data_IF_313307738036
#
_entry.id   IF_313307738036
#
_cell.length_a   1.000
_cell.length_b   1.000
_cell.length_c   1.000
_cell.angle_alpha   90.00
_cell.angle_beta   90.00
_cell.angle_gamma   90.00
#
_symmetry.space_group_name_H-M   'P 1'
#
loop_
_entity.id
_entity.type
_entity.pdbx_description
1 polymer ?
#
# COMPACT_ATOMS: atom_id res chain seq x y z
N UNK A 1 13.58 4.08 17.54
CA UNK A 1 12.56 3.95 17.29
C UNK A 1 12.38 2.28 16.13
N UNK A 2 11.39 1.55 16.59
CA UNK A 2 10.93 0.55 15.75
C UNK A 2 9.51 0.87 15.34
N UNK A 3 9.09 0.94 13.90
CA UNK A 3 7.89 0.89 13.41
C UNK A 3 6.97 -0.47 12.77
N UNK A 4 6.15 -0.59 12.85
CA UNK A 4 5.21 -1.46 12.20
C UNK A 4 3.81 -0.75 11.54
N UNK A 5 3.59 -1.82 10.50
CA UNK A 5 2.64 -1.03 9.61
C UNK A 5 2.21 -2.01 9.10
N UNK A 6 0.87 -2.58 9.43
CA UNK A 6 -0.10 -3.79 9.30
C UNK A 6 -0.92 -3.18 8.49
N UNK A 7 -0.99 -3.30 7.21
CA UNK A 7 -2.55 -3.49 5.74
C UNK A 7 -2.53 -4.80 5.80
N UNK A 8 -4.45 -4.79 5.60
CA UNK A 8 -5.10 -5.78 5.45
C UNK A 8 -6.16 -5.35 4.40
N UNK A 9 -5.96 -5.95 2.65
CA UNK A 9 -6.42 -5.65 1.80
C UNK A 9 -7.86 -6.31 1.95
N UNK A 10 -9.08 -4.98 0.84
CA UNK A 10 -10.17 -5.78 1.35
C UNK A 10 -11.06 -5.05 2.84
N UNK A 11 -10.23 -4.69 3.56
CA UNK A 11 -10.95 -4.79 5.33
C UNK A 11 -11.87 -3.45 5.21
N UNK A 12 -13.00 -3.66 5.27
CA UNK A 12 -14.08 -2.69 5.37
C UNK A 12 -13.97 -2.15 6.90
N UNK A 13 -13.78 -0.91 7.09
CA UNK A 13 -14.36 -0.63 8.20
C UNK A 13 -15.76 -0.49 8.94
N UNK A 14 -16.37 -0.99 7.95
CA UNK A 14 -17.71 -0.89 8.70
C UNK A 14 -18.03 -2.56 9.06
N UNK A 15 -17.28 -3.47 8.23
CA UNK A 15 -17.39 -4.66 8.48
C UNK A 15 -16.73 -5.07 9.57
N UNK A 16 -15.05 -4.63 10.06
CA UNK A 16 -14.54 -4.84 11.20
C UNK A 16 -15.53 -3.99 12.90
N UNK A 17 -16.15 -2.94 12.52
CA UNK A 17 -16.92 -2.38 13.44
C UNK A 17 -18.17 -3.28 13.96
N UNK A 18 -19.03 -3.63 12.75
CA UNK A 18 -19.91 -5.12 12.85
C UNK A 18 -19.45 -6.42 14.00
N UNK A 19 -18.28 -6.64 13.64
CA UNK A 19 -17.39 -7.65 14.41
C UNK A 19 -16.54 -7.26 14.97
N UNK A 20 -16.14 -6.10 15.99
CA UNK A 20 -15.61 -5.66 16.74
C UNK A 20 -15.25 -6.98 18.36
N UNK A 21 -16.58 -6.83 18.40
CA UNK A 21 -16.26 -8.07 19.69
C UNK A 21 -15.83 -9.11 19.24
N UNK A 22 -16.08 -10.19 18.01
CA UNK A 22 -14.72 -11.09 17.72
C UNK A 22 -13.54 -10.90 17.51
N UNK A 23 -13.22 -9.38 17.55
CA UNK A 23 -11.77 -8.75 16.91
C UNK A 23 -11.50 -8.37 18.01
N UNK A 24 -10.54 -9.05 18.89
CA UNK A 24 -10.04 -8.46 20.16
C UNK A 24 -8.87 -7.48 20.02
N UNK A 25 -7.97 -7.64 19.07
CA UNK A 25 -6.81 -7.30 18.92
C UNK A 25 -7.49 -5.48 18.19
N UNK A 26 -8.35 -5.54 17.22
CA UNK A 26 -8.80 -4.44 16.49
C UNK A 26 -9.61 -3.86 17.30
N UNK A 27 -10.72 -3.94 19.02
CA UNK A 27 -11.16 -3.93 19.77
C UNK A 27 -9.97 -2.75 20.48
N UNK A 28 -8.92 -3.55 20.96
CA UNK A 28 -7.76 -2.94 21.94
C UNK A 28 -6.92 -1.85 21.14
N UNK A 29 -7.09 -1.95 19.61
CA UNK A 29 -6.17 -0.82 18.50
C UNK A 29 -7.30 0.36 18.81
N UNK A 30 -8.70 0.43 18.97
CA UNK A 30 -9.51 0.89 18.74
C UNK A 30 -9.80 1.98 20.26
N UNK A 31 -9.33 1.47 21.54
CA UNK A 31 -9.87 1.62 22.97
C UNK A 31 -8.70 2.06 23.16
N UNK A 32 -7.18 2.32 22.87
CA UNK A 32 -6.19 2.58 23.50
C UNK A 32 -5.34 3.68 22.38
N UNK A 33 -5.93 3.28 20.99
CA UNK A 33 -4.91 3.93 19.75
C UNK A 33 -6.09 5.05 19.51
N UNK A 34 -5.31 5.81 18.15
CA UNK A 34 -6.06 6.86 17.34
C UNK A 34 -6.38 6.52 16.53
N UNK A 35 -7.97 6.02 16.49
CA UNK A 35 -8.74 5.68 14.87
C UNK A 35 -9.13 6.72 14.50
N UNK A 36 -9.54 6.56 12.78
CA UNK A 36 -10.14 7.31 11.83
C UNK A 36 -10.50 6.87 10.80
N UNK A 37 -11.52 7.32 10.10
CA UNK A 37 -11.39 6.40 8.59
C UNK A 37 -10.53 7.36 7.88
N UNK A 38 -10.06 6.66 6.58
CA UNK A 38 -9.59 7.18 5.22
C UNK A 38 -10.37 7.16 4.31
N UNK A 39 -10.45 8.05 2.93
CA UNK A 39 -10.81 7.56 1.74
C UNK A 39 -9.51 7.52 1.08
N UNK A 40 -10.36 6.37 0.24
CA UNK A 40 -9.65 5.69 -0.78
C UNK A 40 -9.37 6.55 -1.73
N UNK A 41 -8.39 6.24 -2.74
CA UNK A 41 -7.89 6.46 -4.14
C UNK A 41 -8.99 6.20 -5.02
N UNK A 42 -9.40 7.06 -6.19
CA UNK A 42 -9.91 6.72 -6.98
C UNK A 42 -9.44 6.59 -8.26
N UNK A 43 -9.17 5.03 -8.91
CA UNK A 43 -10.37 4.18 -8.60
C UNK A 43 -9.72 3.06 -6.94
N UNK A 44 -10.14 2.72 -6.57
CA UNK A 44 -10.51 1.90 -5.33
C UNK A 44 -9.83 0.91 -5.40
N UNK A 45 -8.92 0.30 -6.58
CA UNK A 45 -8.42 -1.02 -6.11
C UNK A 45 -7.22 -0.93 -5.95
N UNK A 46 -6.57 -2.15 -5.20
CA UNK A 46 -5.61 -3.10 -4.62
C UNK A 46 -4.32 -2.62 -5.07
N UNK A 47 -3.87 -2.30 -6.69
CA UNK A 47 -2.57 -1.85 -7.05
C UNK A 47 -3.19 -0.03 -7.27
N UNK A 48 -3.73 0.27 -7.25
CA UNK A 48 -3.99 1.95 -6.93
C UNK A 48 -3.27 2.33 -5.25
N UNK A 49 -4.30 1.55 -4.55
CA UNK A 49 -4.96 1.83 -3.25
C UNK A 49 -2.82 1.22 -2.53
N UNK A 50 -2.96 0.71 -2.81
CA UNK A 50 -1.03 0.05 -1.97
C UNK A 50 0.17 1.07 -2.74
N UNK A 51 0.02 1.63 -4.39
CA UNK A 51 0.87 2.46 -4.63
C UNK A 51 0.87 3.65 -4.02
N UNK A 52 -0.31 4.29 -3.63
CA UNK A 52 -0.64 5.59 -3.00
C UNK A 52 -0.67 5.43 -2.05
N UNK A 53 -0.40 4.43 -0.83
CA UNK A 53 0.12 4.14 0.25
C UNK A 53 1.36 4.37 0.49
N UNK A 54 2.26 3.45 -0.43
CA UNK A 54 3.55 3.45 -0.32
C UNK A 54 4.27 4.85 -0.93
N UNK A 55 3.82 5.92 -2.11
CA UNK A 55 4.11 6.79 -2.36
C UNK A 55 4.10 8.04 -1.73
N UNK A 56 2.57 8.07 -1.11
CA UNK A 56 2.03 9.19 -0.38
C UNK A 56 1.76 10.11 -1.56
N UNK A 57 1.52 9.31 -2.67
CA UNK A 57 0.74 10.20 -3.88
C UNK A 57 -0.17 9.62 -4.71
N UNK A 58 -0.81 10.84 -4.57
CA UNK A 58 -2.24 10.00 -6.02
C UNK A 58 -2.44 9.18 -7.32
N UNK A 59 -3.39 9.10 -8.04
CA UNK A 59 -2.97 8.20 -9.14
C UNK A 59 -2.64 8.83 -9.93
N UNK A 60 -2.58 10.05 -10.41
CA UNK A 60 -2.08 10.70 -11.25
C UNK A 60 -0.87 11.37 -11.53
N UNK A 61 -0.31 11.18 -9.98
CA UNK A 61 1.02 11.47 -10.09
C UNK A 61 1.83 10.11 -9.82
N UNK A 62 1.75 8.66 -9.36
CA UNK A 62 2.24 7.63 -9.32
C UNK A 62 1.71 6.82 -10.47
N UNK A 63 1.12 7.30 -11.49
CA UNK A 63 0.97 6.50 -12.89
C UNK A 63 -0.01 5.34 -12.56
N UNK A 64 -0.44 4.95 -11.20
CA UNK A 64 -0.76 3.33 -11.71
C UNK A 64 -2.92 3.94 -11.63
N UNK A 65 -3.56 3.10 -12.42
CA UNK A 65 -4.75 3.35 -12.48
C UNK A 65 -5.57 2.05 -12.76
N UNK A 66 -5.07 0.88 -12.66
CA UNK A 66 -5.61 -0.39 -12.60
C UNK A 66 -4.43 -1.36 -12.57
N UNK A 67 -5.01 -2.62 -12.65
CA UNK A 67 -4.36 -3.99 -12.55
C UNK A 67 -3.63 -4.03 -13.74
N UNK A 68 -4.71 -3.73 -15.16
CA UNK A 68 -4.31 -3.50 -16.40
C UNK A 68 -4.63 -2.52 -17.11
N UNK A 69 -3.95 -1.79 -17.79
CA UNK A 69 -3.66 -0.62 -18.39
C UNK A 69 -3.46 -0.18 -19.94
N UNK A 70 -3.90 0.16 -20.68
CA UNK A 70 -3.57 0.95 -21.64
C UNK A 70 -2.21 1.19 -22.25
N UNK A 71 -1.36 0.64 -23.04
CA UNK A 71 -0.33 1.26 -23.20
C UNK A 71 -0.93 2.67 -24.37
N UNK A 72 0.19 3.96 -23.54
CA UNK A 72 -0.07 5.38 -24.91
C UNK A 72 0.03 4.94 -26.15
N UNK A 73 -1.60 5.12 -26.75
CA UNK A 73 -0.81 5.37 -28.26
C UNK A 73 -1.51 4.14 -28.77
N UNK A 74 -1.49 2.52 -27.85
CA UNK A 74 -2.19 1.83 -28.59
C UNK A 74 -3.39 1.13 -28.35
N UNK A 75 -4.06 -0.42 -28.60
CA UNK A 75 -5.07 -0.79 -27.59
C UNK A 75 -4.97 -1.41 -27.39
N UNK A 76 -2.88 -1.84 -26.78
CA UNK A 76 -2.63 -3.15 -25.97
C UNK A 76 -2.69 -2.79 -24.62
N UNK A 77 -3.46 -3.71 -23.87
CA UNK A 77 -3.33 -4.06 -22.38
C UNK A 77 -1.77 -4.62 -22.33
N UNK A 78 -1.48 -3.34 -21.09
CA UNK A 78 -0.43 -3.85 -20.22
C UNK A 78 -0.65 -4.14 -18.69
N UNK A 79 -0.26 -5.03 -17.78
CA UNK A 79 -0.29 -5.67 -16.46
C UNK A 79 0.61 -4.51 -15.80
N UNK A 80 0.19 -3.74 -14.46
CA UNK A 80 0.40 -3.32 -13.88
C UNK A 80 2.00 -3.88 -13.09
N UNK A 81 3.04 -3.55 -13.31
CA UNK A 81 4.15 -3.98 -12.44
C UNK A 81 4.84 -3.03 -11.69
N UNK A 82 5.45 -3.34 -10.71
CA UNK A 82 6.71 -2.16 -9.85
C UNK A 82 7.06 -1.68 -10.56
N UNK A 83 7.95 -1.53 -11.87
CA UNK A 83 8.88 -1.18 -12.81
C UNK A 83 8.25 0.04 -13.55
N UNK A 84 6.96 -0.11 -13.88
CA UNK A 84 6.48 1.34 -14.64
C UNK A 84 6.14 2.31 -13.30
N UNK A 85 6.54 2.30 -11.82
CA UNK A 85 5.96 3.40 -11.02
C UNK A 85 6.86 4.27 -11.18
N UNK A 86 6.40 5.57 -11.38
CA UNK A 86 7.25 7.06 -11.69
C UNK A 86 7.85 7.74 -10.10
N UNK A 87 7.07 7.23 -9.07
CA UNK A 87 7.27 7.88 -8.08
C UNK A 87 8.34 7.02 -6.70
N UNK A 88 9.02 7.37 -6.13
CA UNK A 88 9.96 6.95 -4.96
C UNK A 88 9.23 6.60 -3.58
N UNK A 89 9.54 4.92 -3.24
CA UNK A 89 8.34 4.57 -2.29
C UNK A 89 9.27 4.55 -0.60
N UNK A 90 8.21 4.76 0.06
CA UNK A 90 8.47 5.74 1.62
C UNK A 90 9.59 4.07 1.99
N UNK A 91 9.99 3.06 1.78
CA UNK A 91 10.28 1.98 1.69
C UNK A 91 12.14 2.45 1.48
N UNK A 92 12.33 3.26 -0.21
CA UNK A 92 13.10 3.81 -0.51
C UNK A 92 13.46 5.42 -0.03
N UNK A 93 12.92 5.87 0.33
CA UNK A 93 12.94 6.92 1.31
C UNK A 93 13.69 6.61 2.57
N UNK A 94 13.16 5.82 3.36
CA UNK A 94 13.70 5.12 4.57
C UNK A 94 14.71 4.94 4.16
N UNK A 95 15.40 3.56 3.12
CA UNK A 95 16.66 3.38 3.04
C UNK A 95 17.76 4.14 2.90
N UNK A 96 17.51 4.78 1.77
CA UNK A 96 18.73 6.15 1.70
C UNK A 96 18.90 7.07 2.77
N UNK A 97 17.98 7.12 3.55
CA UNK A 97 18.10 7.83 5.25
C UNK A 97 18.98 7.12 5.75
N UNK A 98 19.62 5.20 5.46
CA UNK A 98 20.60 4.88 6.25
C UNK A 98 19.31 3.89 7.13
N UNK A 99 18.04 3.43 6.84
CA UNK A 99 17.21 2.76 8.25
C UNK A 99 17.07 1.74 7.19
N UNK A 100 16.47 0.47 7.67
CA UNK A 100 16.67 -0.86 7.68
C UNK A 100 15.10 -1.08 7.63
N UNK A 101 14.79 -2.09 7.06
CA UNK A 101 13.20 -1.99 5.98
C UNK A 101 13.33 -3.14 5.65
N UNK A 102 11.69 -4.17 6.18
CA UNK A 102 11.17 -5.07 5.61
C UNK A 102 9.95 -5.15 5.02
N UNK A 103 9.59 -5.77 4.21
CA UNK A 103 8.30 -5.88 3.25
C UNK A 103 7.85 -7.22 3.33
N UNK A 104 6.67 -7.43 4.02
CA UNK A 104 6.38 -8.68 3.65
C UNK A 104 4.56 -8.52 2.58
N UNK A 105 4.79 -9.74 1.88
CA UNK A 105 2.96 -9.31 1.09
C UNK A 105 2.49 -8.10 0.48
N UNK A 106 3.45 -6.81 0.61
CA UNK A 106 3.08 -6.05 0.06
C UNK A 106 2.44 -5.49 -1.06
N UNK A 107 1.40 -5.58 -1.82
CA UNK A 107 1.10 -5.63 -3.33
C UNK A 107 2.18 -4.18 -3.88
N UNK A 108 2.71 -4.56 -5.32
CA UNK A 108 2.79 -3.74 -5.86
C UNK A 108 4.59 -3.24 -5.47
N UNK A 109 5.20 -3.69 -4.04
CA UNK A 109 6.34 -3.11 -3.51
C UNK A 109 7.60 -3.55 -4.11
N UNK A 110 7.73 -4.23 -5.46
CA UNK A 110 8.74 -4.33 -6.17
C UNK A 110 10.04 -5.24 -5.38
N UNK A 111 11.24 -5.94 -6.81
CA UNK A 111 12.11 -5.85 -6.33
C UNK A 111 13.19 -5.22 -5.85
N UNK A 112 12.74 -4.18 -5.11
CA UNK A 112 13.57 -2.94 -4.58
C UNK A 112 14.80 -3.68 -3.99
N UNK A 113 15.86 -3.14 -3.95
CA UNK A 113 17.20 -3.40 -3.52
C UNK A 113 17.28 -2.59 -1.96
N UNK A 114 16.79 -2.93 -1.30
CA UNK A 114 16.95 -2.55 0.19
C UNK A 114 17.76 -2.73 1.38
N UNK A 115 18.13 -2.44 1.94
CA UNK A 115 19.19 -2.69 3.15
C UNK A 115 18.10 -3.46 4.18
N UNK A 116 17.91 -4.55 4.33
CA UNK A 116 16.87 -5.01 5.35
C UNK A 116 16.34 -6.56 4.59
N UNK A 117 15.14 -6.81 4.23
CA UNK A 117 14.69 -7.68 3.58
C UNK A 117 13.30 -7.79 3.05
N UNK A 118 12.41 -8.44 1.68
CA UNK A 118 11.44 -8.51 1.27
C UNK A 118 11.47 -9.79 1.10
N UNK A 119 9.74 -10.23 1.50
CA UNK A 119 9.64 -11.48 1.66
C UNK A 119 8.22 -11.52 0.36
N UNK A 120 7.98 -12.49 -0.29
CA UNK A 120 6.09 -12.60 -1.05
C UNK A 120 5.22 -13.02 0.61
#
# INVERSE_FOLDING_TARGET
MKVVVLGFDGASPQLIDKWINNLPAFKTFKEKGIFGYTIPPVPAQTPVAWTTFMTGKNPGNHGIFSFAMRKKGTYERRIATPEILEAKTIFQILNESGKKVGVINVPMYGIQKIQGFTAP
#
